data_IF_858564491621
#
_entry.id   IF_858564491621
#
_cell.length_a   1.000
_cell.length_b   1.000
_cell.length_c   1.000
_cell.angle_alpha   90.00
_cell.angle_beta   90.00
_cell.angle_gamma   90.00
#
_symmetry.space_group_name_H-M   'P 1'
#
loop_
_entity.id
_entity.type
_entity.pdbx_description
1 polymer ?
#
# COMPACT_ATOMS: atom_id res chain seq x y z
N UNK A 1 17.79 16.81 -14.50
CA UNK A 1 17.01 17.46 -13.86
C UNK A 1 16.94 18.40 -12.94
N UNK A 2 15.57 19.29 -12.93
CA UNK A 2 15.66 20.53 -11.84
C UNK A 2 15.55 19.92 -10.38
N UNK A 3 15.81 20.38 -9.66
CA UNK A 3 15.60 20.28 -8.05
C UNK A 3 14.62 20.47 -7.58
N UNK A 4 13.56 19.39 -7.06
CA UNK A 4 12.07 19.89 -6.34
C UNK A 4 12.50 19.63 -4.83
N UNK A 5 11.82 20.91 -4.32
CA UNK A 5 11.86 21.34 -2.88
C UNK A 5 11.37 19.86 -2.14
N UNK A 6 11.24 19.42 -0.98
CA UNK A 6 10.72 18.85 -0.11
C UNK A 6 9.61 19.26 0.35
N UNK A 7 8.43 18.22 1.10
CA UNK A 7 7.63 18.80 0.84
C UNK A 7 6.99 19.21 2.34
N UNK A 8 7.14 20.86 2.30
CA UNK A 8 6.76 21.14 3.86
C UNK A 8 5.80 20.33 4.30
N UNK A 9 4.71 19.45 3.51
CA UNK A 9 3.55 19.04 4.71
C UNK A 9 3.57 18.21 5.08
N UNK A 10 4.60 17.17 4.61
CA UNK A 10 4.91 15.89 4.88
C UNK A 10 6.13 16.00 6.26
N UNK A 11 7.36 16.83 5.95
CA UNK A 11 8.26 16.96 6.77
C UNK A 11 7.63 17.69 7.84
N UNK A 12 6.89 18.48 8.26
CA UNK A 12 6.74 19.33 9.18
C UNK A 12 5.18 18.25 9.90
N UNK A 13 5.06 17.33 9.69
CA UNK A 13 3.82 16.43 10.16
C UNK A 13 4.75 15.61 11.36
N UNK A 14 3.84 15.14 12.03
CA UNK A 14 4.00 14.09 12.85
C UNK A 14 3.63 12.66 12.44
N UNK A 15 2.98 12.56 11.74
CA UNK A 15 2.40 11.79 10.57
C UNK A 15 3.55 10.57 10.14
N UNK A 16 2.96 9.21 10.24
CA UNK A 16 3.76 8.20 9.39
C UNK A 16 3.20 8.30 8.03
N UNK A 17 4.81 9.11 7.40
CA UNK A 17 4.04 8.62 6.04
C UNK A 17 5.31 7.50 4.94
N UNK A 18 4.49 6.80 4.64
CA UNK A 18 2.47 6.91 3.57
C UNK A 18 1.48 6.77 4.44
N UNK A 19 2.04 5.83 5.67
CA UNK A 19 0.72 5.19 6.77
C UNK A 19 -0.23 3.96 6.12
N UNK A 20 -0.07 3.71 5.00
CA UNK A 20 -0.06 2.27 4.85
C UNK A 20 1.09 1.56 4.06
N UNK A 21 1.03 0.12 4.51
CA UNK A 21 2.00 -0.84 4.21
C UNK A 21 1.59 -1.55 2.81
N UNK A 22 0.30 -2.00 2.14
CA UNK A 22 0.01 -2.27 0.81
C UNK A 22 -1.30 -1.81 0.36
N UNK A 23 -1.13 -1.17 -0.62
CA UNK A 23 -2.28 -0.82 -1.40
C UNK A 23 -2.74 -1.28 -2.78
N UNK A 24 -3.72 -1.80 -3.24
CA UNK A 24 -4.23 -1.83 -4.27
C UNK A 24 -4.09 -0.96 -5.66
N UNK A 25 -2.45 -0.87 -5.90
CA UNK A 25 -2.17 0.52 -7.44
C UNK A 25 -3.37 0.40 -9.02
N UNK A 26 -3.52 -0.83 -9.45
CA UNK A 26 -4.40 -0.88 -9.92
C UNK A 26 -4.97 -2.31 -10.06
N UNK A 27 -6.12 -2.12 -11.34
CA UNK A 27 -6.58 -3.55 -12.08
C UNK A 27 -6.69 -3.14 -13.53
N UNK A 28 -6.39 -4.67 -14.07
CA UNK A 28 -6.14 -4.53 -15.63
C UNK A 28 -6.87 -5.77 -16.22
N UNK A 29 -6.95 -5.85 -17.65
CA UNK A 29 -7.16 -7.99 -18.03
C UNK A 29 -5.73 -7.01 -19.35
N UNK A 30 -4.72 -8.37 -18.69
CA UNK A 30 -3.53 -8.37 -20.12
C UNK A 30 -3.73 -9.71 -20.46
N UNK A 31 -3.76 -10.06 -21.82
CA UNK A 31 -3.98 -11.14 -22.33
C UNK A 31 -4.71 -12.32 -22.24
N UNK A 32 -6.12 -11.39 -21.91
CA UNK A 32 -7.16 -12.79 -21.55
C UNK A 32 -7.12 -12.57 -19.46
N UNK A 33 -6.39 -12.30 -19.18
CA UNK A 33 -5.76 -12.29 -17.34
C UNK A 33 -5.90 -11.52 -16.62
N UNK A 34 -6.97 -11.44 -15.91
CA UNK A 34 -7.01 -10.08 -14.82
C UNK A 34 -5.47 -10.32 -14.10
N UNK A 35 -5.16 -9.05 -14.09
CA UNK A 35 -3.98 -8.66 -13.65
C UNK A 35 -4.31 -7.39 -12.27
N UNK A 36 -3.88 -7.68 -11.02
CA UNK A 36 -4.10 -6.89 -10.05
C UNK A 36 -2.48 -6.47 -9.45
N UNK A 37 -2.38 -4.80 -9.78
CA UNK A 37 -0.93 -4.09 -9.08
C UNK A 37 -1.14 -4.34 -7.24
N UNK A 38 -0.18 -4.72 -6.54
CA UNK A 38 -0.36 -4.49 -5.15
C UNK A 38 0.85 -3.71 -5.10
N UNK A 39 1.26 -2.39 -4.17
CA UNK A 39 2.10 -1.42 -4.12
C UNK A 39 2.25 -1.75 -2.71
N UNK A 40 3.45 -2.25 -2.42
CA UNK A 40 3.96 -2.39 -1.23
C UNK A 40 5.17 -1.24 -0.82
N UNK A 41 4.52 -0.49 0.58
CA UNK A 41 5.40 0.13 1.36
C UNK A 41 6.22 -0.16 2.36
N UNK A 42 7.47 -0.60 2.56
CA UNK A 42 8.40 -1.14 3.66
C UNK A 42 8.78 -0.15 4.42
N UNK A 43 8.85 0.73 4.05
CA UNK A 43 9.90 1.80 4.85
C UNK A 43 8.40 2.58 4.85
N UNK A 44 8.18 3.70 6.45
CA UNK A 44 7.43 4.30 7.05
C UNK A 44 8.64 5.32 7.90
N UNK A 45 8.35 6.58 7.93
CA UNK A 45 9.12 7.24 7.78
C UNK A 45 8.39 8.34 8.83
N UNK A 46 8.45 8.69 9.89
CA UNK A 46 7.92 10.06 11.00
C UNK A 46 8.68 10.69 11.64
N UNK A 47 8.35 12.05 10.50
CA UNK A 47 9.51 13.43 9.89
C UNK A 47 9.84 13.96 11.89
N UNK A 48 9.00 14.33 12.11
CA UNK A 48 8.64 15.08 13.75
C UNK A 48 9.63 14.27 14.52
N UNK A 49 10.07 13.12 14.87
CA UNK A 49 10.83 12.16 15.45
C UNK A 49 12.44 11.66 14.78
N UNK A 50 12.41 12.24 13.26
CA UNK A 50 13.55 11.54 12.39
C UNK A 50 13.63 10.04 12.29
N UNK A 51 12.27 9.30 12.91
CA UNK A 51 12.82 8.30 12.67
C UNK A 51 12.32 7.53 11.61
N UNK A 52 12.71 6.44 11.05
CA UNK A 52 12.66 5.36 9.73
C UNK A 52 12.09 4.19 10.53
N UNK A 53 10.99 3.57 10.33
CA UNK A 53 11.00 1.85 10.31
C UNK A 53 10.82 1.36 9.20
N UNK A 54 11.59 0.07 9.36
CA UNK A 54 12.14 -1.11 8.31
C UNK A 54 10.93 -1.67 8.59
N UNK A 55 9.92 -2.13 7.70
CA UNK A 55 8.92 -3.69 7.89
C UNK A 55 9.66 -4.68 6.99
N UNK A 56 10.56 -5.65 8.01
CA UNK A 56 11.33 -6.58 7.30
C UNK A 56 10.46 -8.17 6.89
N UNK A 57 8.99 -8.09 7.43
CA UNK A 57 8.28 -9.01 6.60
C UNK A 57 6.52 -8.91 6.52
N UNK A 58 6.29 -9.27 5.50
CA UNK A 58 4.83 -8.68 5.00
C UNK A 58 4.18 -9.66 4.55
N UNK A 59 3.17 -10.57 5.23
CA UNK A 59 2.47 -11.62 4.46
C UNK A 59 1.14 -11.21 3.72
N UNK A 60 1.51 -11.19 2.91
CA UNK A 60 0.04 -11.53 2.15
C UNK A 60 -1.38 -12.70 1.78
N UNK A 61 -2.02 -12.56 2.67
CA UNK A 61 -3.33 -13.26 2.41
C UNK A 61 -4.41 -12.66 1.30
N UNK A 62 -4.31 -13.92 0.22
CA UNK A 62 -5.24 -13.27 -1.17
C UNK A 62 -6.62 -14.20 -1.16
N UNK A 63 -7.45 -13.52 -1.12
CA UNK A 63 -9.31 -14.69 -0.87
C UNK A 63 -10.24 -13.86 -1.98
N UNK A 64 -10.25 -14.45 -3.11
CA UNK A 64 -11.05 -14.28 -4.02
C UNK A 64 -12.84 -14.07 -3.74
N UNK A 65 -13.16 -13.32 -3.41
CA UNK A 65 -14.82 -13.30 -3.72
C UNK A 65 -14.64 -13.35 -4.75
N UNK A 66 -16.21 -14.52 -5.17
CA UNK A 66 -17.24 -14.60 -6.00
C UNK A 66 -18.30 -14.27 -5.74
N UNK A 67 -18.62 -13.38 -6.55
CA UNK A 67 -20.15 -12.37 -6.12
C UNK A 67 -21.27 -13.75 -6.98
N UNK A 68 -22.85 -13.60 -6.55
CA UNK A 68 -23.47 -14.39 -7.17
C UNK A 68 -24.06 -14.66 -8.78
N UNK A 69 -23.07 -13.45 -9.18
CA UNK A 69 -23.25 -13.29 -10.66
C UNK A 69 -22.28 -14.27 -11.42
N UNK A 70 -20.96 -15.05 -10.73
CA UNK A 70 -19.86 -15.10 -11.12
C UNK A 70 -18.84 -14.04 -11.44
N UNK A 71 -19.53 -12.88 -10.71
CA UNK A 71 -17.93 -12.11 -11.10
C UNK A 71 -16.91 -11.70 -9.80
N UNK A 72 -15.58 -11.85 -9.86
CA UNK A 72 -15.16 -11.16 -8.51
C UNK A 72 -15.31 -10.61 -7.87
N UNK A 73 -16.37 -10.25 -6.63
CA UNK A 73 -16.67 -9.29 -5.95
C UNK A 73 -15.82 -8.56 -5.38
N UNK A 74 -15.97 -7.33 -5.33
CA UNK A 74 -15.02 -6.11 -4.67
C UNK A 74 -14.82 -5.86 -3.39
N UNK A 75 -14.47 -6.78 -2.84
CA UNK A 75 -14.22 -6.21 -0.68
C UNK A 75 -12.52 -6.27 -0.77
N UNK A 76 -11.74 -5.47 -0.75
CA UNK A 76 -9.60 -5.74 -1.03
C UNK A 76 -9.90 -4.72 0.41
N UNK A 77 -10.46 -4.69 1.14
CA UNK A 77 -9.80 -3.62 2.39
C UNK A 77 -9.29 -4.52 3.60
N UNK A 78 -8.37 -5.22 3.40
CA UNK A 78 -7.94 -5.87 4.74
C UNK A 78 -6.70 -5.07 5.23
N UNK A 79 -7.14 -3.94 6.02
CA UNK A 79 -6.04 -3.23 6.42
C UNK A 79 -4.75 -4.42 7.02
N UNK A 80 -3.53 -4.52 6.44
CA UNK A 80 -2.61 -5.93 6.54
C UNK A 80 -1.87 -4.99 7.98
N UNK A 81 -2.53 -5.40 9.23
CA UNK A 81 -1.46 -4.90 10.30
C UNK A 81 -0.15 -6.02 10.22
N UNK A 82 1.05 -5.25 9.94
CA UNK A 82 1.96 -5.75 10.72
C UNK A 82 1.89 -6.52 11.91
N UNK A 83 2.76 -7.79 12.00
CA UNK A 83 2.30 -8.91 12.95
C UNK A 83 3.65 -8.21 13.59
N UNK A 84 3.56 -7.78 15.28
CA UNK A 84 4.51 -7.41 16.09
C UNK A 84 4.78 -8.35 17.11
#
# INVERSE_FOLDING_TARGET
MPWVPPDTLVYNSDNIFPGRFIKIAGEGIMDGARIVTVEVCPHQYRPKTKRLFLVRSIGARNSLAIDTNGNPGKEWDKECKPGF
#
